data_IF_698209464432
#
_entry.id   IF_698209464432
#
_cell.length_a   1.000
_cell.length_b   1.000
_cell.length_c   1.000
_cell.angle_alpha   90.00
_cell.angle_beta   90.00
_cell.angle_gamma   90.00
#
_symmetry.space_group_name_H-M   'P 1'
#
loop_
_entity.id
_entity.type
_entity.pdbx_description
1 polymer ?
#
# COMPACT_ATOMS: atom_id res chain seq x y z
N UNK A 1 1.32 -36.88 1.78
CA UNK A 1 1.94 -36.01 0.46
C UNK A 1 1.68 -34.72 1.29
N UNK A 2 2.15 -33.68 1.15
CA UNK A 2 1.68 -32.88 2.33
C UNK A 2 1.25 -31.67 0.79
N UNK A 3 0.18 -31.43 0.83
CA UNK A 3 -0.28 -30.36 -0.05
C UNK A 3 -0.14 -28.71 0.58
N UNK A 4 0.50 -27.94 -0.36
CA UNK A 4 1.11 -26.87 -0.01
C UNK A 4 -0.70 -25.69 -0.07
N UNK A 5 -1.47 -25.91 -0.48
CA UNK A 5 -2.79 -25.55 -0.35
C UNK A 5 -3.56 -25.62 1.03
N UNK A 6 -3.59 -27.03 2.01
CA UNK A 6 -3.72 -26.41 3.15
C UNK A 6 -3.77 -25.38 4.22
N UNK A 7 -2.47 -24.60 3.82
CA UNK A 7 -1.98 -23.76 4.56
C UNK A 7 -1.86 -22.29 3.87
N UNK A 8 -2.56 -22.09 2.92
CA UNK A 8 -3.02 -21.16 2.04
C UNK A 8 -3.86 -20.16 2.51
N UNK A 9 -3.85 -19.39 2.87
CA UNK A 9 -5.02 -18.06 3.14
C UNK A 9 -5.15 -16.93 2.31
N UNK A 10 -6.19 -16.85 2.00
CA UNK A 10 -6.49 -15.61 0.63
C UNK A 10 -6.46 -14.18 1.29
N UNK A 11 -6.86 -13.27 0.95
CA UNK A 11 -6.78 -11.65 1.49
C UNK A 11 -7.56 -11.27 0.28
N UNK A 12 -8.83 -10.39 0.72
CA UNK A 12 -9.11 -9.59 -0.04
C UNK A 12 -9.77 -8.06 1.00
N UNK A 13 -8.83 -7.18 0.68
CA UNK A 13 -9.21 -5.91 1.41
C UNK A 13 -9.40 -4.15 0.00
N UNK A 14 -10.50 -4.03 0.36
CA UNK A 14 -11.00 -2.86 0.08
C UNK A 14 -10.92 -1.43 0.94
N UNK A 15 -10.57 -0.70 0.20
CA UNK A 15 -10.11 0.80 0.95
C UNK A 15 -10.76 2.28 0.46
N UNK A 16 -11.89 2.93 1.30
CA UNK A 16 -12.19 3.94 0.37
C UNK A 16 -11.96 5.06 1.78
N UNK A 17 -11.61 6.24 0.70
CA UNK A 17 -11.04 7.77 1.53
C UNK A 17 -11.59 8.82 1.07
N UNK A 18 -12.74 9.21 1.53
CA UNK A 18 -12.96 10.80 1.13
C UNK A 18 -11.88 11.59 0.16
N UNK A 19 -11.94 12.55 -0.91
CA UNK A 19 -11.32 13.51 -1.07
C UNK A 19 -12.07 14.70 -1.05
N UNK A 20 -11.44 15.89 -0.60
CA UNK A 20 -11.73 17.05 -0.95
C UNK A 20 -12.61 17.93 -1.42
N UNK A 21 -13.32 18.62 -1.12
CA UNK A 21 -14.25 19.40 -1.85
C UNK A 21 -13.59 20.92 -2.05
N UNK A 22 -13.25 21.35 -3.25
CA UNK A 22 -12.58 22.27 -3.75
C UNK A 22 -13.20 23.62 -3.65
N UNK A 23 -14.73 23.36 -3.33
CA UNK A 23 -15.79 24.61 -2.91
C UNK A 23 -16.36 24.10 -1.43
N UNK A 24 -15.54 23.57 -1.04
CA UNK A 24 -16.00 23.46 0.83
C UNK A 24 -14.97 23.93 1.89
N UNK A 25 -15.58 24.54 2.80
CA UNK A 25 -14.69 24.78 4.17
C UNK A 25 -14.29 23.83 5.02
N UNK A 26 -14.80 22.97 4.96
CA UNK A 26 -14.50 21.88 5.68
C UNK A 26 -13.36 20.47 5.24
N UNK A 27 -12.59 20.67 6.38
CA UNK A 27 -11.52 19.38 6.33
C UNK A 27 -11.89 17.63 6.42
N UNK A 28 -12.34 17.62 4.73
CA UNK A 28 -12.75 16.08 4.95
C UNK A 28 -11.59 15.34 5.03
N UNK A 29 -10.18 15.40 5.19
CA UNK A 29 -9.12 14.60 4.80
C UNK A 29 -8.95 14.13 6.23
N UNK A 30 -9.07 12.30 6.13
CA UNK A 30 -8.66 11.95 7.11
C UNK A 30 -7.04 11.91 7.74
N UNK A 31 -6.70 12.36 8.36
CA UNK A 31 -5.62 12.78 8.70
C UNK A 31 -5.22 11.66 10.29
N UNK A 32 -4.53 10.69 10.20
CA UNK A 32 -4.25 9.24 11.31
C UNK A 32 -3.46 9.49 12.21
N UNK A 33 -4.18 10.42 12.98
CA UNK A 33 -3.33 10.50 14.50
C UNK A 33 -1.82 9.84 14.66
N UNK A 34 -1.70 8.64 14.32
CA UNK A 34 -0.58 7.41 14.25
C UNK A 34 -0.53 7.08 13.10
N UNK A 35 0.33 7.61 12.37
CA UNK A 35 0.94 6.49 10.76
C UNK A 35 2.04 5.28 11.58
N UNK A 36 1.37 4.69 12.03
CA UNK A 36 1.92 3.25 12.81
C UNK A 36 2.11 2.10 11.48
N UNK A 37 2.99 2.33 10.66
CA UNK A 37 3.77 1.85 9.42
C UNK A 37 2.49 1.71 8.16
N UNK A 38 3.63 1.29 7.28
CA UNK A 38 2.71 1.63 5.78
C UNK A 38 1.56 0.78 5.68
N UNK A 39 -0.05 0.84 5.89
CA UNK A 39 -1.56 0.04 5.80
C UNK A 39 -1.68 -0.45 4.04
N UNK A 40 -0.87 0.02 3.61
CA UNK A 40 -1.17 -0.13 2.27
C UNK A 40 -0.12 -0.99 1.49
N UNK A 41 0.71 -0.35 1.44
CA UNK A 41 2.24 -1.47 1.39
C UNK A 41 3.13 -0.45 1.49
N UNK A 42 4.27 -0.75 1.53
CA UNK A 42 5.57 0.43 2.31
C UNK A 42 6.16 0.82 1.19
N UNK A 43 6.59 0.94 -0.32
CA UNK A 43 6.06 1.19 -1.11
C UNK A 43 5.22 2.65 -1.20
N UNK A 44 5.14 3.48 0.02
CA UNK A 44 3.67 4.71 0.63
C UNK A 44 4.47 5.40 -0.94
N UNK A 45 3.60 5.66 -1.54
CA UNK A 45 3.10 7.33 -2.04
C UNK A 45 1.54 7.20 -1.99
N UNK A 46 0.81 6.92 -2.01
CA UNK A 46 -0.63 7.19 -1.31
C UNK A 46 -1.32 6.92 -0.02
N UNK A 47 -1.62 8.57 0.73
CA UNK A 47 -2.52 8.46 1.92
C UNK A 47 -3.56 7.42 1.60
N UNK A 48 -4.15 7.68 2.84
CA UNK A 48 -5.97 8.02 3.06
C UNK A 48 -6.47 8.49 2.89
N UNK A 49 -6.27 9.70 1.63
CA UNK A 49 -7.25 11.02 1.06
C UNK A 49 -7.42 10.58 -0.19
N UNK A 50 -8.56 10.74 -0.63
CA UNK A 50 -8.96 10.34 -2.25
C UNK A 50 -9.07 9.25 -2.68
N UNK A 51 -8.79 8.10 -2.23
CA UNK A 51 -8.59 7.16 -2.88
C UNK A 51 -9.23 5.69 -2.67
N UNK A 52 -9.83 5.12 -4.09
CA UNK A 52 -10.14 3.84 -3.63
C UNK A 52 -9.34 2.91 -3.67
N UNK A 53 -9.19 1.69 -2.98
CA UNK A 53 -8.50 0.69 -3.11
C UNK A 53 -8.98 -0.61 -3.07
N UNK A 54 -8.45 -1.57 -4.06
CA UNK A 54 -8.57 -2.94 -3.78
C UNK A 54 -6.84 -3.54 -3.98
N UNK A 55 -7.08 -4.70 -2.92
CA UNK A 55 -6.01 -5.51 -2.54
C UNK A 55 -6.24 -7.01 -2.41
N UNK A 56 -5.78 -7.47 -3.79
CA UNK A 56 -5.72 -9.27 -3.60
C UNK A 56 -4.69 -9.41 -2.77
N UNK A 57 -4.60 -10.96 -2.54
CA UNK A 57 -3.02 -11.58 -2.06
C UNK A 57 -3.82 -12.85 -1.40
N UNK A 58 -2.36 -13.89 -0.88
CA UNK A 58 -2.33 -14.94 -0.81
C UNK A 58 -0.94 -14.63 0.37
N UNK A 59 -1.20 -15.75 1.26
CA UNK A 59 -0.46 -16.03 2.51
C UNK A 59 -0.12 -17.46 2.06
N UNK A 60 1.22 -18.44 2.19
CA UNK A 60 1.51 -19.51 2.40
C UNK A 60 2.24 -19.44 3.43
N UNK A 61 2.21 -20.57 4.49
CA UNK A 61 2.84 -20.90 5.67
C UNK A 61 3.66 -22.37 6.07
N UNK A 62 4.79 -22.18 5.69
CA UNK A 62 5.75 -23.56 5.58
C UNK A 62 6.97 -23.68 6.89
N UNK A 63 6.74 -24.88 7.43
CA UNK A 63 7.66 -24.29 8.81
C UNK A 63 7.90 -23.05 9.17
N UNK A 64 9.31 -22.76 9.13
CA UNK A 64 9.69 -21.43 10.21
C UNK A 64 9.16 -20.51 9.38
N UNK A 65 9.10 -20.63 7.59
CA UNK A 65 8.75 -19.51 6.58
C UNK A 65 7.16 -19.25 6.72
N UNK A 66 7.12 -18.09 6.12
CA UNK A 66 5.51 -17.38 6.00
C UNK A 66 5.98 -16.42 4.36
N UNK A 67 5.05 -16.17 3.36
CA UNK A 67 4.93 -16.05 2.28
C UNK A 67 4.48 -15.28 1.82
N UNK A 68 3.84 -14.32 1.38
CA UNK A 68 3.12 -13.43 1.14
C UNK A 68 3.32 -12.78 -0.22
N UNK A 69 1.91 -12.85 -1.05
CA UNK A 69 2.07 -11.95 -2.79
C UNK A 69 0.71 -11.43 -2.44
N UNK A 70 0.47 -10.00 -3.35
CA UNK A 70 -0.24 -9.38 -3.17
C UNK A 70 -0.40 -8.25 -4.21
N UNK A 71 -1.94 -8.30 -5.41
CA UNK A 71 -1.61 -7.05 -5.85
C UNK A 71 -2.52 -5.93 -5.72
N UNK A 72 -2.56 -4.73 -5.64
CA UNK A 72 -3.46 -3.89 -5.38
C UNK A 72 -3.75 -2.87 -6.51
N UNK A 73 -5.02 -2.65 -6.70
CA UNK A 73 -5.29 -1.03 -7.39
C UNK A 73 -5.49 -0.04 -6.75
N UNK A 74 -5.00 1.20 -7.31
CA UNK A 74 -5.03 2.49 -6.79
C UNK A 74 -6.42 3.29 -7.39
N UNK A 75 -7.69 3.93 -7.04
CA UNK A 75 -7.98 4.96 -8.16
C UNK A 75 -8.16 6.05 -7.38
N UNK A 76 -8.73 7.15 -7.71
CA UNK A 76 -8.94 8.37 -7.20
C UNK A 76 -10.11 8.40 -6.97
N UNK A 77 -10.66 9.02 -5.79
CA UNK A 77 -11.80 9.05 -5.34
C UNK A 77 -13.03 10.23 -5.98
N UNK A 78 -12.17 11.49 -6.33
CA UNK A 78 -12.54 12.97 -6.77
C UNK A 78 -11.34 13.26 -7.91
N UNK A 79 -11.58 13.03 -9.36
CA UNK A 79 -10.98 13.60 -10.15
C UNK A 79 -10.26 15.20 -10.09
N UNK A 80 -11.29 16.03 -9.98
CA UNK A 80 -10.51 17.36 -9.35
C UNK A 80 -9.88 17.69 -7.85
N UNK A 81 -9.62 16.38 -7.37
CA UNK A 81 -8.86 16.84 -6.11
C UNK A 81 -7.16 16.07 -6.33
N UNK A 82 -6.43 16.42 -5.57
CA UNK A 82 -4.90 15.83 -5.62
C UNK A 82 -4.84 14.41 -5.67
N UNK A 83 -4.00 13.75 -5.63
CA UNK A 83 -3.39 12.70 -4.99
C UNK A 83 -2.33 12.53 -3.95
N UNK A 84 -2.58 12.50 -2.57
CA UNK A 84 -1.88 12.38 -1.43
C UNK A 84 -1.00 11.34 -1.37
N UNK A 85 0.42 11.76 -0.98
CA UNK A 85 0.97 10.95 -0.26
C UNK A 85 1.43 10.19 1.22
N UNK A 86 2.06 9.66 1.45
CA UNK A 86 1.96 9.61 2.88
C UNK A 86 2.11 10.78 3.76
N UNK A 87 1.46 10.91 5.00
CA UNK A 87 1.51 12.44 5.84
C UNK A 87 1.05 13.05 4.91
N UNK A 88 -0.17 12.86 4.29
CA UNK A 88 -1.05 13.87 3.28
C UNK A 88 -0.81 14.87 2.79
N UNK A 89 0.62 14.68 2.12
CA UNK A 89 1.43 15.45 1.02
C UNK A 89 0.55 14.97 -0.13
N UNK A 90 -0.40 16.51 -0.82
CA UNK A 90 -0.57 16.25 -1.59
C UNK A 90 0.74 16.51 -3.12
N UNK A 91 0.48 15.52 -4.16
CA UNK A 91 1.45 15.30 -5.28
C UNK A 91 0.78 16.59 -5.80
N UNK A 92 2.02 17.68 -6.22
CA UNK A 92 1.62 18.91 -6.92
C UNK A 92 1.40 18.57 -8.29
N UNK A 93 -0.23 19.31 -8.23
CA UNK A 93 -0.74 19.53 -10.12
C UNK A 93 -1.27 17.83 -10.18
N UNK A 94 -1.10 17.01 -9.54
CA UNK A 94 -2.31 16.13 -9.74
C UNK A 94 -3.65 16.17 -9.76
N UNK A 95 -4.16 17.33 -9.22
CA UNK A 95 -5.73 17.68 -9.06
C UNK A 95 -6.31 17.68 -10.89
N UNK A 96 -5.27 18.48 -11.19
CA UNK A 96 -5.52 19.44 -12.65
C UNK A 96 -5.04 18.99 -14.04
N UNK A 97 -3.67 18.24 -13.60
CA UNK A 97 -2.73 17.02 -15.15
C UNK A 97 -3.82 16.59 -15.41
N UNK A 98 -4.84 15.12 -15.17
CA UNK A 98 -5.53 14.65 -15.56
C UNK A 98 -7.50 13.87 -14.64
N UNK A 99 -8.32 13.94 -15.44
CA UNK A 99 -9.42 13.34 -14.98
C UNK A 99 -9.12 11.93 -15.40
N UNK A 100 -8.22 11.13 -15.40
CA UNK A 100 -7.92 9.87 -15.19
C UNK A 100 -7.93 9.33 -13.64
N UNK A 101 -8.80 8.66 -13.21
CA UNK A 101 -9.02 8.04 -12.08
C UNK A 101 -7.96 7.02 -11.36
N UNK A 102 -7.59 5.99 -12.42
CA UNK A 102 -6.52 5.19 -11.97
C UNK A 102 -5.12 5.82 -11.90
N UNK A 103 -5.06 5.65 -10.19
CA UNK A 103 -3.38 6.19 -10.13
C UNK A 103 -2.30 5.52 -10.30
N UNK A 104 -2.30 3.93 -10.04
CA UNK A 104 -1.59 2.92 -10.42
C UNK A 104 -2.09 1.36 -9.78
N UNK A 105 -1.42 0.65 -9.76
CA UNK A 105 -1.16 -0.47 -9.91
C UNK A 105 -0.09 -0.93 -9.06
N UNK A 106 0.27 -2.30 -7.87
CA UNK A 106 1.12 -2.65 -7.55
C UNK A 106 1.14 -4.10 -7.01
N UNK A 107 2.77 -4.27 -7.30
CA UNK A 107 3.02 -6.02 -7.06
C UNK A 107 3.61 -5.74 -5.72
N UNK A 108 3.20 -6.35 -4.30
CA UNK A 108 4.21 -6.97 -3.50
C UNK A 108 4.49 -7.98 -2.94
N UNK A 109 5.60 -8.72 -2.52
CA UNK A 109 5.87 -9.78 -2.38
C UNK A 109 6.96 -9.32 -0.97
N UNK A 110 6.64 -10.66 0.07
CA UNK A 110 7.45 -10.45 1.32
C UNK A 110 7.15 -11.51 1.81
N UNK A 111 8.69 -11.72 2.06
CA UNK A 111 8.53 -13.07 2.93
C UNK A 111 9.72 -12.97 4.25
N UNK A 112 8.88 -13.98 5.30
CA UNK A 112 9.35 -13.67 6.59
C UNK A 112 10.06 -15.20 6.63
N UNK A 113 10.91 -14.99 8.25
CA UNK A 113 11.49 -16.28 8.80
C UNK A 113 11.62 -16.34 9.96
N UNK A 114 10.90 -16.90 10.61
CA UNK A 114 11.16 -17.21 12.17
C UNK A 114 12.73 -17.39 12.32
N UNK A 115 13.12 -16.92 13.75
CA UNK A 115 15.01 -17.63 14.02
C UNK A 115 14.59 -17.71 15.05
N UNK A 116 13.79 -18.20 15.45
CA UNK A 116 13.50 -18.73 17.09
C UNK A 116 11.89 -18.18 17.38
N UNK A 117 12.14 -18.27 18.85
CA UNK A 117 10.61 -17.75 19.60
C UNK A 117 10.49 -16.62 20.25
N UNK A 118 12.18 -15.88 20.12
CA UNK A 118 11.98 -14.05 19.89
C UNK A 118 12.35 -13.30 18.79
N UNK A 119 12.67 -13.80 17.71
CA UNK A 119 12.81 -12.90 16.69
C UNK A 119 12.52 -13.62 15.39
N UNK A 120 12.71 -12.52 13.90
CA UNK A 120 12.14 -12.82 12.79
C UNK A 120 12.86 -11.91 11.97
N UNK A 121 13.45 -12.58 11.21
CA UNK A 121 13.54 -11.79 9.29
C UNK A 121 12.60 -11.86 8.20
N UNK A 122 12.87 -10.35 7.60
CA UNK A 122 11.72 -10.31 6.93
C UNK A 122 12.85 -9.17 5.45
N UNK A 123 12.12 -9.63 4.47
CA UNK A 123 12.76 -8.78 3.83
C UNK A 123 10.76 -8.66 2.48
N UNK A 124 10.79 -7.65 1.91
CA UNK A 124 9.65 -7.10 1.20
C UNK A 124 10.10 -6.39 -0.25
N UNK A 125 9.38 -6.70 -1.53
CA UNK A 125 9.53 -5.87 -2.59
C UNK A 125 8.05 -5.54 -2.77
N UNK A 126 8.55 -4.36 -3.42
CA UNK A 126 7.13 -3.88 -4.02
C UNK A 126 7.41 -2.70 -4.95
N UNK A 127 6.90 -2.81 -6.42
CA UNK A 127 6.40 -2.55 -7.93
C UNK A 127 5.46 -1.81 -7.78
N UNK A 128 5.18 -0.33 -8.32
CA UNK A 128 4.52 0.22 -8.54
C UNK A 128 4.31 0.83 -10.27
N UNK A 129 3.38 0.40 -10.88
CA UNK A 129 3.42 0.99 -11.81
C UNK A 129 2.38 2.40 -11.79
N UNK A 130 2.91 3.26 -12.51
CA UNK A 130 2.15 4.42 -12.01
C UNK A 130 1.23 4.77 -13.65
N UNK A 131 -0.14 5.08 -12.74
CA UNK A 131 -0.47 5.27 -14.18
C UNK A 131 -1.51 6.76 -14.53
N UNK A 132 -1.71 6.79 -15.47
CA UNK A 132 -2.17 8.44 -15.80
C UNK A 132 -2.28 9.19 -14.39
N UNK A 133 -3.27 9.23 -13.19
CA UNK A 133 -3.60 9.55 -12.38
C UNK A 133 -2.52 10.05 -11.64
N UNK A 134 -0.99 9.71 -12.07
CA UNK A 134 0.18 9.73 -11.30
C UNK A 134 1.13 10.60 -12.68
N UNK A 135 1.28 9.69 -13.09
CA UNK A 135 2.19 10.10 -14.48
C UNK A 135 2.05 11.56 -15.18
N UNK A 136 0.91 11.87 -15.41
CA UNK A 136 0.22 13.01 -16.06
C UNK A 136 0.71 14.45 -15.54
N UNK A 137 1.26 14.19 -14.18
CA UNK A 137 1.89 15.22 -13.33
C UNK A 137 2.79 15.20 -12.71
N UNK A 138 3.54 14.62 -13.76
CA UNK A 138 5.29 13.81 -13.82
C UNK A 138 5.61 12.96 -13.20
N UNK A 139 4.57 12.27 -12.75
CA UNK A 139 4.73 10.64 -11.34
C UNK A 139 5.69 9.56 -12.70
N UNK A 140 6.40 8.28 -11.42
CA UNK A 140 6.46 7.65 -12.57
C UNK A 140 6.47 5.85 -11.64
N UNK A 141 6.49 5.25 -12.43
CA UNK A 141 7.04 3.85 -11.74
C UNK A 141 8.00 4.12 -10.24
N UNK A 142 8.10 2.90 -9.94
CA UNK A 142 8.72 3.18 -8.25
C UNK A 142 8.47 1.76 -7.83
N UNK A 143 10.04 1.09 -7.41
CA UNK A 143 10.18 0.12 -6.72
C UNK A 143 11.16 0.16 -5.17
N UNK A 144 10.45 -0.55 -4.23
CA UNK A 144 10.71 -0.39 -2.88
C UNK A 144 11.11 -2.02 -2.14
N UNK A 145 12.33 -1.64 -1.75
CA UNK A 145 12.77 -2.81 -1.68
C UNK A 145 13.05 -2.72 0.32
N UNK A 146 12.81 -3.73 1.37
CA UNK A 146 13.41 -3.96 2.68
C UNK A 146 13.86 -5.31 2.95
N UNK A 147 14.51 -4.88 3.97
CA UNK A 147 15.10 -5.90 4.39
C UNK A 147 15.33 -5.78 6.30
N UNK A 148 15.01 -6.59 7.14
CA UNK A 148 14.86 -6.55 8.27
C UNK A 148 14.60 -7.06 8.99
N UNK A 149 15.61 -7.02 10.46
CA UNK A 149 15.34 -7.83 12.04
C UNK A 149 14.54 -7.38 12.77
N UNK A 150 13.39 -8.19 13.61
CA UNK A 150 12.75 -7.87 14.63
C UNK A 150 13.12 -8.76 15.72
N UNK A 151 13.41 -7.94 17.18
CA UNK A 151 13.76 -9.23 18.33
C UNK A 151 12.93 -8.61 19.06
N UNK A 152 12.53 -9.29 20.00
CA UNK A 152 11.48 -9.42 21.30
C UNK A 152 12.37 -9.57 22.26
N UNK A 153 12.81 -8.36 23.44
CA UNK A 153 13.55 -8.99 24.41
C UNK A 153 12.58 -8.91 25.57
N UNK A 154 12.62 -10.09 26.27
CA UNK A 154 12.00 -10.69 27.23
C UNK A 154 12.59 -10.12 28.31
N UNK A 155 12.43 -8.88 29.25
CA UNK A 155 12.65 -8.92 30.69
C UNK A 155 11.95 -9.85 31.68
#
# INVERSE_FOLDING_TARGET
>A
EWSIWDKSKWLVQLDLASGEDPNSDDIELFNPILPSRSTFSQAGFTGYANLRHLKLGTEVNKGAWKSSASIGLMQRMRTDDAVYAHSASALPGSDSASSARNSGTYLQFKIERALGENAKIYSEWVHLDAQRGITAAGGSDQDYFALSLEWDFQN
#
